data_IF_394521005534
#
_entry.id   IF_394521005534
#
_cell.length_a   1.000
_cell.length_b   1.000
_cell.length_c   1.000
_cell.angle_alpha   90.00
_cell.angle_beta   90.00
_cell.angle_gamma   90.00
#
_symmetry.space_group_name_H-M   'P 1'
#
loop_
_entity.id
_entity.type
_entity.pdbx_description
1 polymer ?
#
# COMPACT_ATOMS: atom_id res chain seq x y z
N UNK A 1 35.12 -12.48 -11.23
CA UNK A 1 35.20 -10.95 -11.67
C UNK A 1 33.87 -10.48 -10.33
N UNK A 2 34.08 -10.51 -9.45
CA UNK A 2 33.04 -10.40 -8.78
C UNK A 2 33.02 -8.66 -7.90
N UNK A 3 31.41 -8.06 -8.70
CA UNK A 3 30.53 -7.22 -8.72
C UNK A 3 30.38 -6.69 -7.38
N UNK A 4 30.34 -7.65 -6.67
CA UNK A 4 30.00 -7.49 -5.01
C UNK A 4 30.42 -6.52 -4.17
N UNK A 5 31.88 -6.52 -4.12
CA UNK A 5 32.86 -6.29 -2.87
C UNK A 5 32.57 -4.49 -3.37
N UNK A 6 31.81 -3.43 -4.56
CA UNK A 6 32.10 -2.19 -4.67
C UNK A 6 30.93 -1.96 -3.92
N UNK A 7 29.95 -2.34 -3.28
CA UNK A 7 28.62 -1.82 -2.54
C UNK A 7 28.96 -2.24 -1.09
N UNK A 8 29.66 -3.27 -0.46
CA UNK A 8 30.72 -2.87 0.66
C UNK A 8 31.16 -2.02 1.14
N UNK A 9 31.73 -1.54 0.52
CA UNK A 9 33.41 -0.61 0.76
C UNK A 9 33.24 0.31 1.32
N UNK A 10 31.94 1.34 1.15
CA UNK A 10 31.66 3.00 0.85
C UNK A 10 32.16 3.57 -0.38
N UNK A 11 31.51 3.57 -1.34
CA UNK A 11 31.82 4.69 -2.20
C UNK A 11 32.72 5.60 -1.92
N UNK A 12 33.38 5.84 -2.06
CA UNK A 12 33.80 7.25 -2.16
C UNK A 12 33.79 7.95 -3.10
N UNK A 13 32.62 9.25 -3.29
CA UNK A 13 32.00 10.17 -4.52
C UNK A 13 33.47 10.84 -4.90
N UNK A 14 34.10 10.82 -5.85
CA UNK A 14 34.97 11.98 -5.80
C UNK A 14 34.56 12.85 -7.11
N UNK A 15 33.91 14.20 -6.45
CA UNK A 15 33.39 14.91 -7.27
C UNK A 15 33.91 15.60 -8.26
N UNK A 16 35.33 15.61 -8.72
CA UNK A 16 36.22 15.82 -9.91
C UNK A 16 36.19 14.55 -10.82
N UNK A 17 35.76 13.84 -10.63
CA UNK A 17 36.10 12.74 -11.59
C UNK A 17 34.47 12.68 -12.35
N UNK A 18 33.72 12.80 -11.67
CA UNK A 18 32.21 12.79 -11.77
C UNK A 18 31.70 14.31 -12.69
N UNK A 19 32.25 15.29 -12.34
CA UNK A 19 32.32 16.69 -13.08
C UNK A 19 33.25 16.52 -14.27
N UNK A 20 34.11 15.68 -14.79
CA UNK A 20 34.85 15.53 -15.80
C UNK A 20 33.76 14.53 -16.84
N UNK A 21 33.38 13.31 -16.18
CA UNK A 21 33.10 12.12 -16.98
C UNK A 21 31.50 13.00 -17.46
N UNK A 22 30.73 13.43 -17.11
CA UNK A 22 29.52 14.06 -16.92
C UNK A 22 29.37 15.36 -17.95
N UNK A 23 30.49 15.64 -18.16
CA UNK A 23 31.01 17.48 -18.70
C UNK A 23 29.84 18.80 -17.68
N UNK A 24 29.67 18.18 -16.48
CA UNK A 24 28.28 18.85 -15.64
C UNK A 24 29.35 20.23 -14.72
N UNK A 25 29.29 21.45 -15.25
CA UNK A 25 29.84 22.41 -14.01
C UNK A 25 28.85 22.51 -12.96
N UNK A 26 29.75 22.02 -11.78
CA UNK A 26 29.09 22.04 -10.34
C UNK A 26 29.72 23.11 -9.97
N UNK A 27 30.66 23.49 -10.03
CA UNK A 27 31.48 24.95 -9.44
C UNK A 27 30.50 26.24 -9.66
N UNK A 28 29.14 26.25 -10.10
CA UNK A 28 28.13 27.09 -10.15
C UNK A 28 27.26 27.53 -9.16
N UNK A 29 26.85 27.15 -8.31
CA UNK A 29 26.75 26.76 -6.63
C UNK A 29 27.07 27.76 -6.08
N UNK A 30 26.97 29.51 -6.03
CA UNK A 30 27.17 30.38 -5.41
C UNK A 30 26.39 30.57 -4.59
N UNK A 31 26.58 30.81 -3.17
CA UNK A 31 25.56 31.30 -2.38
C UNK A 31 25.44 32.16 -2.30
N UNK A 32 24.68 33.41 -2.53
CA UNK A 32 23.97 34.15 -2.58
C UNK A 32 22.67 34.34 -1.77
N UNK A 33 22.90 34.83 -0.43
CA UNK A 33 22.15 35.50 0.69
C UNK A 33 22.09 36.58 -0.35
N UNK A 34 20.47 36.71 -0.61
CA UNK A 34 20.05 38.07 -0.63
C UNK A 34 19.01 38.28 -0.13
N UNK A 35 18.86 38.85 1.35
CA UNK A 35 17.52 39.11 1.43
C UNK A 35 16.76 40.11 0.72
N UNK A 36 15.37 39.20 0.32
CA UNK A 36 14.79 40.14 -0.16
C UNK A 36 13.08 39.57 0.34
N UNK A 37 12.53 40.04 1.00
CA UNK A 37 11.38 39.28 1.46
C UNK A 37 10.16 39.32 0.32
N UNK A 38 10.26 38.18 -0.38
CA UNK A 38 9.43 37.76 -0.77
C UNK A 38 7.71 37.61 -0.12
N UNK A 39 7.21 38.46 -0.64
CA UNK A 39 5.38 38.62 -0.22
C UNK A 39 5.13 37.66 -0.86
N UNK A 40 5.15 35.98 -0.61
CA UNK A 40 4.51 35.13 -1.15
C UNK A 40 3.40 35.81 -1.08
N UNK A 41 2.37 35.81 -2.21
CA UNK A 41 1.06 35.82 -2.29
C UNK A 41 0.83 34.70 -1.93
N UNK A 42 0.23 34.03 -0.88
CA UNK A 42 -0.20 33.20 -0.76
C UNK A 42 -1.92 32.38 -1.46
N UNK A 43 -1.39 32.35 -3.04
CA UNK A 43 -2.53 32.30 -3.60
C UNK A 43 -2.71 31.35 -4.10
N UNK A 44 -2.52 29.66 -3.84
CA UNK A 44 -2.59 28.87 -4.01
C UNK A 44 -3.96 28.55 -4.79
N UNK A 45 -3.75 28.45 -6.55
CA UNK A 45 -5.11 27.76 -7.16
C UNK A 45 -5.61 27.13 -6.10
N UNK A 46 -7.20 27.19 -6.83
CA UNK A 46 -7.97 26.24 -6.13
C UNK A 46 -8.13 24.82 -6.38
N UNK A 47 -7.71 24.24 -7.69
CA UNK A 47 -7.21 23.05 -7.99
C UNK A 47 -6.41 22.01 -7.37
N UNK A 48 -5.66 23.26 -6.52
CA UNK A 48 -3.94 22.37 -5.81
C UNK A 48 -4.30 22.62 -4.17
N UNK A 49 -5.52 23.13 -3.67
CA UNK A 49 -5.78 23.22 -2.45
C UNK A 49 -6.49 22.73 -1.93
N UNK A 50 -6.15 20.68 -1.52
CA UNK A 50 -7.06 19.83 -1.63
C UNK A 50 -6.67 19.84 0.22
N UNK A 51 -6.61 20.78 0.43
CA UNK A 51 -6.70 20.81 2.31
C UNK A 51 -7.88 21.74 2.93
N UNK A 52 -8.22 22.90 1.69
CA UNK A 52 -9.65 23.68 2.36
C UNK A 52 -10.70 23.33 1.29
N UNK A 53 -10.64 22.03 0.54
CA UNK A 53 -11.65 21.78 -0.01
C UNK A 53 -12.75 21.81 0.44
N UNK A 54 -13.50 22.03 1.23
CA UNK A 54 -14.92 21.64 1.78
C UNK A 54 -15.71 22.33 0.91
N UNK A 55 -16.95 21.15 0.47
CA UNK A 55 -17.94 21.12 0.03
C UNK A 55 -18.32 21.34 -1.13
N UNK A 56 -17.68 19.97 -2.07
CA UNK A 56 -18.47 20.01 -3.59
C UNK A 56 -18.58 18.59 -3.46
N UNK A 57 -19.89 18.69 -3.06
CA UNK A 57 -20.77 17.25 -3.45
C UNK A 57 -21.82 18.74 -3.87
N UNK A 58 -22.22 18.49 -5.19
CA UNK A 58 -23.74 18.22 -5.57
C UNK A 58 -23.42 17.84 -7.22
N UNK A 59 -24.29 16.80 -7.61
CA UNK A 59 -24.57 16.39 -8.69
C UNK A 59 -26.37 16.29 -8.46
N UNK A 60 -26.93 17.42 -9.37
CA UNK A 60 -28.54 17.69 -8.89
C UNK A 60 -29.30 15.90 -8.82
N UNK A 61 -29.80 16.17 -7.78
CA UNK A 61 -30.84 15.13 -7.80
C UNK A 61 -32.18 15.49 -7.09
N UNK A 62 -33.15 15.09 -7.82
CA UNK A 62 -34.50 15.51 -7.42
C UNK A 62 -34.62 14.56 -5.76
N UNK A 63 -35.47 14.61 -5.20
CA UNK A 63 -36.06 14.77 -4.06
C UNK A 63 -37.44 14.16 -4.37
N UNK A 64 -37.70 13.20 -4.16
CA UNK A 64 -39.04 12.61 -3.73
C UNK A 64 -39.02 11.36 -2.81
N UNK A 65 -39.29 11.69 -1.67
CA UNK A 65 -39.13 11.01 -0.09
C UNK A 65 -40.75 9.95 -0.53
N UNK A 66 -40.30 8.55 -0.23
CA UNK A 66 -40.57 7.77 0.44
C UNK A 66 -39.99 6.70 1.21
N UNK A 67 -40.42 6.56 2.57
CA UNK A 67 -40.01 5.47 3.35
C UNK A 67 -40.79 4.38 3.62
N UNK A 68 -40.21 3.33 3.16
CA UNK A 68 -40.44 2.33 3.70
C UNK A 68 -39.94 0.69 3.65
N UNK A 69 -39.78 0.41 4.73
CA UNK A 69 -39.11 -0.74 5.20
C UNK A 69 -38.54 -2.42 3.98
N UNK A 70 -37.86 -2.94 5.05
CA UNK A 70 -38.07 -4.50 5.04
C UNK A 70 -36.58 -4.84 4.04
N UNK A 71 -35.28 -5.32 4.57
CA UNK A 71 -34.61 -6.53 4.15
C UNK A 71 -34.62 -6.26 2.59
N UNK A 72 -33.36 -6.03 1.97
CA UNK A 72 -33.15 -6.50 0.95
C UNK A 72 -31.52 -6.67 0.25
N UNK A 73 -31.01 -8.30 0.59
CA UNK A 73 -29.73 -8.64 0.74
C UNK A 73 -29.39 -7.70 -1.30
N UNK A 74 -28.31 -6.82 -0.80
CA UNK A 74 -27.55 -6.13 -2.46
C UNK A 74 -27.23 -7.62 -2.88
N UNK A 75 -28.27 -7.68 -4.00
CA UNK A 75 -28.05 -8.73 -4.96
C UNK A 75 -26.57 -7.64 -5.92
N UNK A 76 -25.43 -7.92 -5.20
CA UNK A 76 -23.95 -7.56 -5.57
C UNK A 76 -23.78 -8.45 -6.79
N UNK A 77 -23.45 -7.94 -7.65
CA UNK A 77 -22.91 -8.81 -9.26
C UNK A 77 -22.02 -10.04 -8.92
N UNK A 78 -22.39 -11.29 -8.65
CA UNK A 78 -21.45 -12.40 -8.13
C UNK A 78 -20.05 -11.98 -8.96
N UNK A 79 -19.57 -11.16 -9.84
CA UNK A 79 -18.09 -11.10 -10.14
C UNK A 79 -17.48 -10.31 -9.32
N UNK A 80 -17.73 -9.67 -8.29
CA UNK A 80 -16.52 -8.82 -7.25
C UNK A 80 -16.38 -9.46 -6.16
N UNK A 81 -16.19 -11.22 -5.72
CA UNK A 81 -15.82 -12.14 -5.03
C UNK A 81 -14.74 -12.83 -5.25
N UNK A 82 -13.78 -12.87 -4.34
CA UNK A 82 -12.86 -13.95 -4.62
C UNK A 82 -13.35 -15.23 -4.47
N UNK A 83 -13.13 -15.78 -5.40
CA UNK A 83 -13.36 -17.16 -5.93
C UNK A 83 -12.65 -18.47 -4.54
N UNK A 84 -13.94 -19.66 -4.27
CA UNK A 84 -13.33 -20.16 -3.48
C UNK A 84 -11.82 -21.11 -3.98
N UNK A 85 -10.83 -21.29 -3.59
CA UNK A 85 -9.57 -21.93 -3.51
C UNK A 85 -9.62 -22.97 -2.41
N UNK A 86 -8.48 -23.67 -3.02
CA UNK A 86 -8.17 -25.37 -1.84
C UNK A 86 -7.61 -24.67 -0.75
N UNK A 87 -6.88 -23.61 -1.20
CA UNK A 87 -6.02 -22.65 -0.30
C UNK A 87 -6.65 -21.87 1.04
N UNK A 88 -8.07 -21.64 0.97
CA UNK A 88 -8.77 -21.22 1.41
C UNK A 88 -8.91 -22.03 3.14
N UNK A 89 -8.46 -22.98 3.12
CA UNK A 89 -8.71 -23.18 4.35
C UNK A 89 -7.31 -23.31 5.27
N UNK A 90 -7.69 -23.24 6.70
CA UNK A 90 -6.91 -22.77 7.82
C UNK A 90 -6.09 -23.91 8.08
N UNK A 91 -5.04 -23.49 8.38
CA UNK A 91 -3.99 -24.42 8.48
C UNK A 91 -4.31 -25.56 9.60
N UNK A 92 -4.13 -26.90 9.68
CA UNK A 92 -4.74 -27.69 10.55
C UNK A 92 -3.45 -28.02 11.47
N UNK A 93 -2.16 -28.18 11.31
CA UNK A 93 -1.05 -28.50 12.32
C UNK A 93 0.05 -27.33 12.25
N UNK A 94 1.21 -27.06 13.37
CA UNK A 94 1.65 -26.03 13.40
C UNK A 94 3.21 -26.65 12.29
N UNK A 95 3.19 -27.70 12.11
CA UNK A 95 4.08 -27.79 11.62
C UNK A 95 3.72 -27.38 10.11
N UNK A 96 2.68 -27.68 9.14
CA UNK A 96 1.90 -27.03 7.72
C UNK A 96 2.64 -25.34 8.04
N UNK A 97 2.17 -24.85 9.16
CA UNK A 97 2.95 -23.46 9.16
C UNK A 97 3.97 -22.87 9.26
N UNK A 98 5.18 -23.67 10.10
CA UNK A 98 6.74 -23.77 10.16
C UNK A 98 6.94 -23.70 8.28
N UNK A 99 6.55 -24.83 7.61
CA UNK A 99 6.57 -25.05 6.09
C UNK A 99 6.48 -23.90 5.55
N UNK A 100 5.19 -23.83 5.47
CA UNK A 100 4.48 -22.18 4.68
C UNK A 100 5.46 -21.09 5.33
N UNK A 101 5.27 -21.11 6.27
CA UNK A 101 6.70 -20.00 6.77
C UNK A 101 8.56 -20.09 5.81
N UNK A 102 8.60 -21.13 5.59
CA UNK A 102 9.78 -21.69 5.19
C UNK A 102 9.87 -21.33 3.43
N UNK A 103 8.63 -21.34 3.46
CA UNK A 103 8.45 -21.53 1.44
C UNK A 103 8.25 -20.26 1.05
N UNK A 104 7.27 -19.51 1.88
CA UNK A 104 7.74 -17.91 1.60
C UNK A 104 8.10 -16.74 2.03
N UNK A 105 9.26 -18.14 2.53
CA UNK A 105 10.40 -16.76 3.02
C UNK A 105 10.53 -16.24 4.43
N UNK A 106 9.25 -16.37 5.02
CA UNK A 106 8.71 -15.60 6.30
C UNK A 106 9.53 -16.14 7.59
N UNK A 107 10.32 -15.05 7.98
CA UNK A 107 11.03 -15.14 9.86
C UNK A 107 10.43 -14.45 10.47
N UNK A 108 10.29 -15.13 11.30
CA UNK A 108 9.52 -15.00 12.66
C UNK A 108 10.22 -14.51 13.70
N UNK A 109 9.91 -13.79 14.45
CA UNK A 109 10.98 -13.71 16.01
C UNK A 109 9.48 -13.27 16.99
N UNK A 110 9.70 -14.29 18.13
CA UNK A 110 8.81 -13.98 19.05
C UNK A 110 7.93 -15.39 19.52
N UNK A 111 7.11 -15.55 21.12
CA UNK A 111 7.27 -16.85 21.14
C UNK A 111 4.85 -16.87 20.98
N UNK A 112 4.69 -15.40 20.57
CA UNK A 112 3.61 -15.10 20.56
C UNK A 112 2.77 -14.40 19.09
N UNK A 113 2.99 -15.27 17.89
CA UNK A 113 3.14 -14.82 16.54
C UNK A 113 1.79 -15.34 16.03
N UNK A 114 0.76 -15.10 15.29
CA UNK A 114 -0.41 -15.32 14.44
C UNK A 114 0.42 -15.95 13.04
N UNK A 115 0.08 -17.04 13.26
CA UNK A 115 -0.97 -17.91 11.88
C UNK A 115 -1.07 -16.74 10.38
N UNK A 116 0.29 -16.81 9.54
CA UNK A 116 -0.45 -16.62 8.46
C UNK A 116 -1.75 -16.89 7.75
N UNK A 117 -1.72 -15.97 7.12
CA UNK A 117 -2.69 -16.41 5.82
C UNK A 117 -2.69 -16.69 4.61
N UNK A 118 -3.16 -17.55 4.05
CA UNK A 118 -2.57 -17.67 2.35
C UNK A 118 -3.91 -17.25 1.25
N UNK A 119 -5.08 -16.85 1.23
CA UNK A 119 -5.19 -15.84 0.39
C UNK A 119 -6.02 -14.70 0.72
N UNK A 120 -6.57 -13.76 0.10
CA UNK A 120 -7.26 -12.80 0.50
C UNK A 120 -8.49 -12.79 1.12
N UNK A 121 -9.30 -14.21 0.43
CA UNK A 121 -10.35 -14.93 1.29
C UNK A 121 -9.98 -15.25 2.71
N UNK A 122 -9.35 -15.96 2.99
CA UNK A 122 -8.85 -16.56 4.18
C UNK A 122 -8.64 -15.53 4.87
N UNK A 123 -7.99 -14.22 4.77
CA UNK A 123 -7.78 -12.75 5.65
C UNK A 123 -9.59 -12.27 6.01
N UNK A 124 -10.31 -12.33 4.71
CA UNK A 124 -11.35 -11.82 4.50
C UNK A 124 -12.38 -12.46 5.74
N UNK A 125 -12.39 -13.43 6.00
CA UNK A 125 -13.47 -14.16 6.80
C UNK A 125 -12.72 -14.11 7.88
N UNK A 126 -11.90 -14.01 8.67
CA UNK A 126 -11.29 -14.16 9.79
C UNK A 126 -11.28 -12.76 10.37
N UNK A 127 -11.28 -11.77 9.70
CA UNK A 127 -11.01 -10.50 10.21
C UNK A 127 -12.43 -9.81 10.05
N UNK A 128 -13.33 -9.99 9.17
CA UNK A 128 -14.73 -9.26 9.55
C UNK A 128 -14.51 -8.35 8.12
N UNK A 129 -13.33 -7.91 7.73
CA UNK A 129 -12.93 -6.85 6.30
C UNK A 129 -13.92 -6.41 5.74
N UNK A 130 -14.13 -4.87 4.85
CA UNK A 130 -15.76 -4.46 4.63
C UNK A 130 -15.61 -4.99 3.23
N UNK A 131 -16.60 -5.14 2.28
CA UNK A 131 -16.74 -5.50 1.58
C UNK A 131 -15.92 -4.99 0.13
N UNK A 132 -16.30 -3.51 0.60
CA UNK A 132 -15.48 -2.58 -0.52
C UNK A 132 -13.83 -2.69 -0.58
N UNK A 133 -13.56 -3.08 0.50
CA UNK A 133 -11.86 -3.32 0.33
C UNK A 133 -11.86 -4.59 -0.80
N UNK A 134 -12.55 -5.62 -0.73
CA UNK A 134 -12.49 -6.97 -1.77
C UNK A 134 -12.93 -6.08 -3.13
N UNK A 135 -14.32 -5.49 -3.74
CA UNK A 135 -14.07 -4.71 -4.33
C UNK A 135 -12.95 -4.01 -5.33
N UNK A 136 -12.53 -3.21 -4.30
CA UNK A 136 -10.83 -2.05 -4.60
C UNK A 136 -10.18 -3.08 -4.86
N UNK A 137 -9.93 -4.72 -4.30
CA UNK A 137 -8.59 -5.57 -4.47
C UNK A 137 -8.78 -6.07 -5.65
N UNK A 138 -9.48 -6.57 -6.43
CA UNK A 138 -10.27 -7.00 -7.59
C UNK A 138 -10.14 -5.83 -8.43
N UNK A 139 -10.80 -4.73 -8.25
CA UNK A 139 -10.46 -3.85 -9.43
C UNK A 139 -8.56 -3.36 -9.80
N UNK A 140 -8.50 -3.59 -8.43
CA UNK A 140 -6.62 -3.35 -8.59
C UNK A 140 -6.17 -4.25 -8.99
N UNK A 141 -6.53 -5.26 -9.00
CA UNK A 141 -6.10 -6.53 -9.68
C UNK A 141 -4.84 -7.68 -8.21
N UNK A 142 -5.06 -6.91 -7.30
CA UNK A 142 -4.31 -7.65 -5.96
C UNK A 142 -5.54 -9.12 -5.83
N UNK A 143 -5.08 -10.42 -6.63
CA UNK A 143 -5.36 -11.71 -6.41
C UNK A 143 -4.63 -12.21 -5.38
N UNK A 144 -3.42 -12.07 -5.12
CA UNK A 144 -2.57 -12.75 -4.35
C UNK A 144 -2.33 -12.36 -3.43
N UNK A 145 -1.60 -12.41 -2.05
CA UNK A 145 -1.02 -11.67 -0.51
C UNK A 145 0.25 -11.74 -0.79
N UNK A 146 0.95 -10.59 -1.26
CA UNK A 146 2.20 -10.54 -0.67
C UNK A 146 2.80 -11.59 0.42
N UNK A 147 4.29 -11.95 0.11
CA UNK A 147 4.89 -12.95 1.12
C UNK A 147 4.78 -12.03 3.19
N UNK A 148 4.78 -10.76 2.56
CA UNK A 148 4.94 -9.59 3.90
C UNK A 148 3.43 -9.42 4.37
N UNK A 149 2.51 -9.34 3.53
CA UNK A 149 1.24 -8.81 3.86
C UNK A 149 0.31 -10.24 4.77
N UNK A 150 0.99 -11.63 4.01
CA UNK A 150 0.13 -12.88 5.04
C UNK A 150 0.84 -12.91 6.15
N UNK A 151 1.79 -12.93 6.42
CA UNK A 151 2.39 -12.37 8.34
C UNK A 151 2.06 -11.18 8.67
N UNK A 152 2.07 -10.04 7.99
CA UNK A 152 2.16 -8.73 8.53
C UNK A 152 0.57 -7.94 9.29
N UNK A 153 -0.31 -8.56 8.16
CA UNK A 153 -1.85 -8.16 8.32
C UNK A 153 -1.89 -8.83 9.71
N UNK A 154 -1.79 -10.56 9.97
CA UNK A 154 -2.25 -11.00 11.31
C UNK A 154 -1.73 -10.16 12.16
N UNK A 155 -0.20 -9.92 12.08
CA UNK A 155 0.63 -9.56 13.53
C UNK A 155 -0.35 -8.02 13.98
N UNK A 156 -0.91 -7.09 12.47
CA UNK A 156 -1.21 -6.05 12.40
C UNK A 156 -2.43 -5.81 13.57
N UNK A 157 -3.41 -6.78 13.54
CA UNK A 157 -4.52 -7.14 14.19
C UNK A 157 -4.97 -8.03 15.61
N UNK A 158 -4.52 -8.77 15.67
CA UNK A 158 -3.85 -9.50 16.90
C UNK A 158 -3.66 -8.28 18.23
#
# INVERSE_FOLDING_TARGET
>A
MSSLGILSSGATFNKKKISKELNINLNNLNTSKSKESIKTVDYVPHELDILNSENHQKPKHTKSEDEKKVGEATAMNPQERFEPTEEDLPFEDNKQVKEYRKENQIRVWGKDVPNPFKTFRMMMNRYDFRQSLESSMIKNRFLVPTQIQKQAIPISLD
#
